data_IF_177775776083
#
_entry.id   IF_177775776083
#
_cell.length_a   1.000
_cell.length_b   1.000
_cell.length_c   1.000
_cell.angle_alpha   90.00
_cell.angle_beta   90.00
_cell.angle_gamma   90.00
#
_symmetry.space_group_name_H-M   'P 1'
#
loop_
_entity.id
_entity.type
_entity.pdbx_description
1 polymer ?
#
# COMPACT_ATOMS: atom_id res chain seq x y z
N UNK A 1 -11.28 -21.93 3.48
CA UNK A 1 -11.50 -21.76 2.02
C UNK A 1 -10.06 -22.20 1.38
N UNK A 2 -10.08 -22.55 0.36
CA UNK A 2 -8.87 -23.12 -0.33
C UNK A 2 -8.25 -22.01 -0.94
N UNK A 3 -6.79 -21.58 -1.18
CA UNK A 3 -5.97 -20.76 -1.54
C UNK A 3 -6.53 -19.86 -3.34
N UNK A 4 -7.13 -20.99 -3.83
CA UNK A 4 -7.58 -20.57 -4.60
C UNK A 4 -9.47 -20.01 -4.81
N UNK A 5 -10.08 -19.97 -3.92
CA UNK A 5 -11.31 -19.89 -3.62
C UNK A 5 -10.68 -18.67 -3.22
N UNK A 6 -9.89 -18.46 -2.05
CA UNK A 6 -9.79 -17.04 -1.71
C UNK A 6 -9.09 -15.76 -2.64
N UNK A 7 -7.56 -16.55 -3.84
CA UNK A 7 -7.68 -15.26 -4.68
C UNK A 7 -8.96 -14.92 -5.72
N UNK A 8 -9.70 -16.31 -6.27
CA UNK A 8 -10.95 -15.77 -6.64
C UNK A 8 -12.04 -14.68 -6.32
N UNK A 9 -12.11 -15.05 -4.66
CA UNK A 9 -13.32 -14.05 -4.35
C UNK A 9 -12.73 -12.29 -4.29
N UNK A 10 -10.87 -12.42 -4.22
CA UNK A 10 -10.46 -11.29 -3.94
C UNK A 10 -10.34 -10.48 -5.30
N UNK A 11 -10.16 -11.41 -6.28
CA UNK A 11 -10.05 -10.91 -8.11
C UNK A 11 -12.07 -10.46 -7.99
N UNK A 12 -12.46 -10.91 -7.12
CA UNK A 12 -14.34 -10.31 -7.78
C UNK A 12 -14.21 -9.51 -7.05
N UNK A 13 -13.67 -8.92 -6.06
CA UNK A 13 -13.63 -7.63 -5.76
C UNK A 13 -13.73 -6.45 -6.13
N UNK A 14 -14.58 -4.99 -6.50
CA UNK A 14 -14.63 -4.18 -7.31
C UNK A 14 -13.47 -3.52 -7.39
N UNK A 15 -12.57 -3.47 -8.42
CA UNK A 15 -11.62 -2.40 -9.04
C UNK A 15 -11.89 -0.94 -8.58
N UNK A 16 -13.06 -0.48 -9.47
CA UNK A 16 -13.11 0.91 -9.88
C UNK A 16 -14.75 1.13 -9.23
N UNK A 17 -15.03 0.66 -8.08
CA UNK A 17 -16.27 1.44 -7.28
C UNK A 17 -15.68 3.01 -7.27
N UNK A 18 -16.50 3.54 -6.48
CA UNK A 18 -16.08 4.72 -5.83
C UNK A 18 -14.71 4.56 -4.85
N UNK A 19 -13.88 5.71 -5.04
CA UNK A 19 -12.83 5.39 -3.35
C UNK A 19 -13.67 5.76 -2.68
N UNK A 20 -13.50 4.94 -1.65
CA UNK A 20 -13.60 5.41 -0.29
C UNK A 20 -12.52 6.25 0.19
N UNK A 21 -12.89 6.98 1.26
CA UNK A 21 -12.21 8.26 1.76
C UNK A 21 -11.17 7.28 2.82
N UNK A 22 -10.23 7.76 3.04
CA UNK A 22 -9.21 7.36 3.74
C UNK A 22 -9.30 7.18 5.05
N UNK A 23 -10.30 7.64 5.58
CA UNK A 23 -11.07 7.70 6.75
C UNK A 23 -11.91 6.13 6.80
N UNK A 24 -12.16 5.40 5.57
CA UNK A 24 -12.85 4.21 5.62
C UNK A 24 -11.67 3.12 6.32
N UNK A 25 -10.81 3.27 5.35
CA UNK A 25 -9.24 2.05 5.45
C UNK A 25 -8.79 2.62 6.71
N UNK A 26 -8.56 3.61 7.41
CA UNK A 26 -8.57 3.61 8.75
C UNK A 26 -9.62 3.58 10.02
N UNK A 27 -10.56 3.22 9.44
CA UNK A 27 -11.61 2.58 9.93
C UNK A 27 -11.49 1.27 10.36
N UNK A 28 -10.93 0.22 9.21
CA UNK A 28 -10.91 -0.80 8.94
C UNK A 28 -9.31 -1.34 9.77
N UNK A 29 -8.83 -0.50 9.87
CA UNK A 29 -7.66 -0.90 10.94
C UNK A 29 -8.16 -1.12 11.86
N UNK A 30 -8.83 0.17 12.91
CA UNK A 30 -9.61 0.00 14.56
C UNK A 30 -9.89 -1.25 14.20
N UNK A 31 -10.76 -2.02 13.31
CA UNK A 31 -11.38 -3.38 13.17
C UNK A 31 -10.22 -4.82 13.29
N UNK A 32 -9.21 -4.38 12.73
CA UNK A 32 -8.06 -5.50 12.78
C UNK A 32 -6.93 -4.93 13.71
N UNK A 33 -7.66 -3.99 14.38
CA UNK A 33 -6.44 -3.70 15.55
C UNK A 33 -5.41 -3.20 15.18
N UNK A 34 -5.15 -2.58 14.37
CA UNK A 34 -4.48 -0.87 14.41
C UNK A 34 -2.99 -1.87 13.43
N UNK A 35 -3.22 -2.77 12.97
CA UNK A 35 -1.09 -3.32 12.14
C UNK A 35 -0.19 -2.04 12.10
N UNK A 36 -0.87 -0.92 11.65
CA UNK A 36 0.01 0.28 11.41
C UNK A 36 0.95 0.63 12.66
N UNK A 37 0.36 0.32 13.47
CA UNK A 37 0.88 1.25 14.93
C UNK A 37 2.27 0.34 15.47
N UNK A 38 3.50 1.44 15.40
CA UNK A 38 4.48 1.24 15.57
C UNK A 38 5.46 0.61 14.97
N UNK A 39 5.18 0.84 13.10
CA UNK A 39 5.67 0.36 12.33
C UNK A 39 6.20 1.79 12.04
N UNK A 40 7.90 1.30 11.12
CA UNK A 40 8.47 2.57 10.70
C UNK A 40 8.16 2.44 9.13
N UNK A 41 7.00 3.34 8.64
CA UNK A 41 6.68 3.08 7.09
C UNK A 41 7.43 4.12 6.30
N UNK A 42 8.25 3.62 5.23
CA UNK A 42 8.12 4.58 3.76
C UNK A 42 7.76 4.01 3.10
N UNK A 43 6.99 5.20 2.41
CA UNK A 43 5.83 5.59 1.38
C UNK A 43 6.67 6.25 -0.36
N UNK A 44 6.13 5.27 -1.01
CA UNK A 44 6.86 5.62 -2.00
C UNK A 44 5.60 5.79 -3.22
N UNK A 45 6.06 6.89 -3.92
CA UNK A 45 4.92 7.84 -5.00
C UNK A 45 5.68 7.43 -6.38
N UNK A 46 5.10 7.72 -7.44
CA UNK A 46 5.73 7.78 -8.92
C UNK A 46 5.04 7.35 -9.74
N UNK A 47 5.38 8.15 -10.87
CA UNK A 47 4.71 7.56 -12.39
C UNK A 47 5.62 5.98 -12.77
N UNK A 48 6.88 6.16 -12.48
CA UNK A 48 7.63 5.27 -13.28
C UNK A 48 8.47 4.84 -12.07
N UNK A 49 9.25 3.80 -11.59
CA UNK A 49 10.37 3.30 -11.09
C UNK A 49 10.13 3.14 -9.53
N UNK A 50 8.57 3.48 -9.35
CA UNK A 50 7.95 2.95 -7.95
C UNK A 50 8.75 1.42 -6.89
N UNK A 51 7.99 0.80 -7.97
CA UNK A 51 8.42 -0.79 -7.45
C UNK A 51 9.71 -1.28 -7.25
N UNK A 52 10.91 -0.72 -8.35
CA UNK A 52 12.06 -0.80 -8.05
C UNK A 52 12.92 -0.27 -6.83
N UNK A 53 12.38 0.91 -6.73
CA UNK A 53 12.97 1.91 -5.45
C UNK A 53 12.51 1.07 -4.07
N UNK A 54 11.06 0.86 -4.30
CA UNK A 54 10.99 -0.44 -2.85
C UNK A 54 11.50 -1.49 -2.48
N UNK A 55 12.07 -2.16 -3.78
CA UNK A 55 12.93 -3.54 -3.44
C UNK A 55 14.47 -3.06 -3.42
N UNK A 56 14.55 -1.92 -3.41
CA UNK A 56 16.19 -1.30 -3.16
C UNK A 56 16.28 -1.01 -1.58
N UNK A 57 14.98 -0.02 -1.29
CA UNK A 57 15.05 0.21 -0.23
C UNK A 57 14.52 -1.47 0.66
N UNK A 58 13.50 -2.24 0.44
CA UNK A 58 13.92 -3.05 1.35
C UNK A 58 15.17 -4.17 1.44
N UNK A 59 15.55 -4.39 0.65
CA UNK A 59 17.10 -5.02 0.46
C UNK A 59 17.86 -4.16 1.06
N UNK A 60 18.00 -2.88 1.12
CA UNK A 60 18.60 -1.89 2.06
C UNK A 60 18.70 -2.13 3.69
N UNK A 61 17.26 -2.19 4.22
CA UNK A 61 16.95 -2.32 5.33
C UNK A 61 17.24 -3.66 5.78
N UNK A 62 17.07 -4.91 4.75
CA UNK A 62 17.41 -6.48 5.31
C UNK A 62 18.93 -6.16 5.58
N UNK A 63 20.05 -5.51 4.65
CA UNK A 63 20.86 -5.53 4.64
C UNK A 63 22.16 -5.44 6.18
N UNK A 64 20.79 -3.74 6.47
CA UNK A 64 21.21 -3.26 8.07
C UNK A 64 20.62 -4.21 9.03
N UNK A 65 20.33 -5.66 8.79
CA UNK A 65 19.75 -6.28 9.95
C UNK A 65 17.96 -6.16 10.45
N UNK A 66 17.56 -5.27 9.57
CA UNK A 66 15.99 -4.87 9.67
C UNK A 66 15.15 -5.89 9.56
N UNK A 67 14.13 -6.10 10.01
CA UNK A 67 13.02 -6.66 9.89
C UNK A 67 12.02 -5.82 8.59
N UNK A 68 11.61 -6.66 7.27
CA UNK A 68 11.11 -5.51 6.93
C UNK A 68 9.68 -6.41 6.25
N UNK A 69 8.61 -5.79 5.93
CA UNK A 69 6.88 -5.81 5.06
C UNK A 69 7.84 -5.00 3.85
N UNK A 70 7.42 -5.39 2.66
CA UNK A 70 7.31 -4.85 1.41
C UNK A 70 6.06 -5.15 0.92
N UNK A 71 5.00 -3.95 0.20
CA UNK A 71 3.82 -3.53 -0.35
C UNK A 71 4.01 -3.47 -1.74
N UNK A 72 3.86 -4.06 -2.69
CA UNK A 72 4.28 -3.33 -4.24
C UNK A 72 2.67 -3.85 -4.78
N UNK A 73 2.64 -3.03 -6.04
CA UNK A 73 1.43 -3.35 -7.10
C UNK A 73 1.92 -3.08 -8.43
N UNK A 74 1.20 -3.81 -9.56
CA UNK A 74 0.80 -4.63 -9.56
C UNK A 74 1.71 -6.01 -9.06
N UNK A 75 0.38 -7.45 -8.94
CA UNK A 75 1.62 -8.49 -9.58
C UNK A 75 1.72 -8.90 -10.23
N UNK A 76 2.35 -9.99 -10.94
CA UNK A 76 2.48 -10.67 -12.55
C UNK A 76 2.12 -12.04 -12.17
N UNK A 77 2.23 -12.67 -11.53
CA UNK A 77 1.79 -14.32 -11.62
C UNK A 77 1.04 -14.19 -10.61
N UNK A 78 1.36 -14.02 -9.23
CA UNK A 78 0.85 -14.72 -8.35
C UNK A 78 0.16 -13.20 -6.79
N UNK A 79 -0.70 -13.40 -6.83
CA UNK A 79 -1.55 -12.33 -5.51
C UNK A 79 0.18 -12.57 -4.34
N UNK A 80 0.66 -13.25 -3.77
CA UNK A 80 1.10 -13.44 -3.14
C UNK A 80 2.56 -12.66 -3.00
N UNK A 81 2.95 -12.50 -4.35
CA UNK A 81 3.90 -10.66 -4.97
C UNK A 81 3.95 -9.35 -4.29
N UNK A 82 2.80 -9.01 -4.01
CA UNK A 82 2.68 -7.91 -3.52
C UNK A 82 2.92 -8.08 -2.04
N UNK A 83 2.43 -9.35 -1.23
CA UNK A 83 3.16 -8.87 0.35
C UNK A 83 4.48 -10.15 0.59
N UNK A 84 5.47 -9.23 1.02
CA UNK A 84 6.66 -9.51 1.14
C UNK A 84 6.95 -9.34 2.44
N UNK A 85 7.69 -10.42 3.03
CA UNK A 85 8.31 -10.53 4.69
C UNK A 85 9.77 -10.72 4.38
N UNK A 86 10.76 -10.19 4.88
CA UNK A 86 11.92 -10.55 4.96
C UNK A 86 12.42 -10.42 3.33
N UNK A 87 11.93 -10.62 2.32
CA UNK A 87 12.64 -10.54 0.99
C UNK A 87 11.79 -11.78 0.45
N UNK A 88 10.82 -12.66 1.45
CA UNK A 88 10.32 -13.40 0.55
C UNK A 88 8.67 -13.28 0.51
N UNK A 89 8.41 -13.45 -0.46
CA UNK A 89 6.71 -13.51 -1.10
C UNK A 89 5.78 -14.40 0.30
N UNK A 90 4.82 -14.11 0.75
CA UNK A 90 4.04 -14.32 2.04
C UNK A 90 3.80 -16.45 1.20
N UNK A 91 3.82 -17.02 2.69
CA UNK A 91 3.22 -18.46 1.76
C UNK A 91 2.00 -18.04 1.75
N UNK A 92 1.36 -19.37 0.64
CA UNK A 92 -0.06 -19.13 0.83
C UNK A 92 -0.63 -19.77 1.46
N UNK A 93 -0.25 -20.60 2.68
CA UNK A 93 -0.97 -20.86 4.09
C UNK A 93 -1.02 -19.72 4.85
N UNK A 94 -0.03 -18.64 5.09
CA UNK A 94 0.08 -17.46 5.68
C UNK A 94 -1.21 -16.27 5.18
N UNK A 95 -0.78 -16.59 3.51
CA UNK A 95 -1.80 -15.48 2.75
C UNK A 95 -3.44 -15.91 3.13
N UNK A 96 -3.56 -17.37 3.36
CA UNK A 96 -5.16 -17.99 3.64
C UNK A 96 -5.64 -17.46 5.34
N UNK A 97 -4.70 -17.33 6.14
CA UNK A 97 -4.82 -17.23 7.77
C UNK A 97 -5.26 -15.67 7.49
N UNK A 98 -4.24 -14.90 7.06
CA UNK A 98 -4.20 -13.69 6.94
C UNK A 98 -5.44 -13.04 6.16
N UNK A 99 -6.14 -13.50 5.15
CA UNK A 99 -7.77 -13.31 4.73
C UNK A 99 -8.88 -13.75 5.80
N UNK A 100 -8.00 -14.88 6.39
CA UNK A 100 -9.47 -15.26 7.19
C UNK A 100 -9.78 -13.89 8.34
N UNK A 101 -8.23 -13.55 8.70
CA UNK A 101 -8.49 -12.83 10.15
C UNK A 101 -9.22 -11.18 9.43
N UNK A 102 -8.28 -10.39 7.87
CA UNK A 102 -9.11 -9.80 7.42
C UNK A 102 -10.84 -9.89 7.33
N UNK A 103 -10.89 -11.34 6.52
CA UNK A 103 -12.26 -11.51 6.36
C UNK A 103 -13.26 -10.91 7.49
N UNK A 104 -13.04 -11.59 8.98
CA UNK A 104 -13.36 -11.23 9.96
C UNK A 104 -13.87 -9.84 10.32
N UNK A 105 -12.52 -8.86 10.13
CA UNK A 105 -12.69 -7.65 10.71
C UNK A 105 -13.77 -6.86 9.59
N UNK A 106 -13.75 -7.08 8.77
CA UNK A 106 -14.35 -6.34 7.18
C UNK A 106 -16.31 -7.15 7.47
N UNK A 107 -16.01 -8.51 8.50
CA UNK A 107 -17.72 -8.39 8.63
C UNK A 107 -18.17 -7.62 9.46
N UNK A 108 -17.73 -7.43 10.58
CA UNK A 108 -17.82 -7.00 11.60
C UNK A 108 -17.70 -5.33 11.02
N UNK A 109 -16.77 -4.63 10.39
CA UNK A 109 -17.22 -2.91 9.72
C UNK A 109 -18.97 -3.31 9.22
N UNK A 110 -19.12 -4.40 8.32
CA UNK A 110 -20.39 -4.22 7.37
C UNK A 110 -21.29 -4.52 8.38
N UNK A 111 -21.43 -4.88 10.13
CA UNK A 111 -22.33 -5.11 10.80
C UNK A 111 -22.16 -3.92 11.24
N UNK A 112 -21.55 -2.86 11.49
CA UNK A 112 -21.48 -1.75 12.08
C UNK A 112 -21.87 -0.47 10.65
N UNK A 113 -22.42 -0.72 9.63
CA UNK A 113 -22.88 -0.04 8.73
C UNK A 113 -22.03 0.35 7.84
N UNK A 114 -20.43 0.06 7.74
CA UNK A 114 -19.49 0.60 6.68
C UNK A 114 -19.22 -0.47 5.44
N UNK A 115 -19.31 0.15 4.35
CA UNK A 115 -18.99 -0.66 3.38
C UNK A 115 -18.05 -1.69 3.22
N UNK A 116 -18.18 -2.61 2.05
CA UNK A 116 -17.00 -3.78 1.79
C UNK A 116 -15.86 -3.13 1.28
N UNK A 117 -14.54 -3.22 1.42
CA UNK A 117 -13.27 -2.39 1.13
C UNK A 117 -13.13 -2.93 -0.36
N UNK A 118 -12.83 -2.24 -1.20
CA UNK A 118 -12.00 -2.08 -2.56
C UNK A 118 -11.04 -3.04 -2.74
N UNK A 119 -11.09 -3.65 -3.61
CA UNK A 119 -9.98 -4.84 -4.00
C UNK A 119 -8.52 -4.18 -3.33
N UNK A 120 -7.85 -3.13 -4.07
CA UNK A 120 -6.43 -2.83 -3.68
C UNK A 120 -6.48 -2.18 -1.64
N UNK A 121 -7.81 -1.99 -0.95
CA UNK A 121 -7.80 -1.35 0.09
C UNK A 121 -7.65 -2.81 1.07
N UNK A 122 -8.85 -3.82 0.53
CA UNK A 122 -8.38 -5.23 1.09
C UNK A 122 -6.96 -5.50 1.61
N UNK A 123 -6.20 -5.81 -0.08
CA UNK A 123 -4.97 -6.42 -0.12
C UNK A 123 -3.92 -5.42 0.48
N UNK A 124 -4.10 -4.23 0.52
CA UNK A 124 -3.39 -3.46 1.50
C UNK A 124 -3.36 -3.49 3.03
N UNK A 125 -4.96 -4.13 3.55
CA UNK A 125 -5.03 -4.09 5.11
C UNK A 125 -4.62 -5.67 5.30
N UNK A 126 -4.57 -6.77 4.51
CA UNK A 126 -4.17 -8.22 4.05
C UNK A 126 -2.51 -7.98 5.05
N UNK A 127 -1.78 -7.04 3.66
CA UNK A 127 -0.23 -6.93 3.76
C UNK A 127 -0.01 -6.46 5.11
N UNK A 128 -0.83 -5.29 5.83
CA UNK A 128 -0.41 -4.81 6.90
C UNK A 128 -1.28 -5.64 7.98
N UNK A 129 -1.65 -6.38 8.01
CA UNK A 129 -2.47 -7.75 8.83
C UNK A 129 -0.91 -8.70 9.02
N UNK A 130 -0.44 -9.14 7.89
CA UNK A 130 0.90 -10.05 7.81
C UNK A 130 2.02 -9.66 8.17
N UNK A 131 2.13 -8.24 8.34
CA UNK A 131 3.48 -7.03 8.94
C UNK A 131 3.27 -7.61 10.31
N UNK A 132 2.33 -7.03 10.56
CA UNK A 132 1.90 -7.04 12.25
C UNK A 132 2.00 -8.52 13.11
N UNK A 133 1.72 -9.49 12.27
CA UNK A 133 1.43 -10.82 12.85
C UNK A 133 3.13 -11.28 12.85
N UNK A 134 4.33 -11.21 11.62
CA UNK A 134 5.44 -11.15 11.28
C UNK A 134 6.27 -10.57 12.46
N UNK A 135 5.72 -9.20 13.13
CA UNK A 135 6.60 -8.73 14.12
C UNK A 135 7.50 -7.83 12.83
N UNK A 136 6.72 -7.39 11.49
CA UNK A 136 7.75 -6.43 10.97
C UNK A 136 8.15 -5.26 11.59
N UNK A 137 9.43 -4.78 11.72
CA UNK A 137 9.14 -2.95 11.83
C UNK A 137 9.12 -2.20 11.28
N UNK A 138 9.99 -2.38 10.14
CA UNK A 138 10.02 -1.72 8.93
C UNK A 138 8.88 -1.94 7.70
N UNK A 139 8.07 -0.56 7.26
CA UNK A 139 7.64 -1.46 5.99
C UNK A 139 7.33 -0.88 5.04
N UNK A 140 7.71 -0.94 3.77
CA UNK A 140 7.93 -0.45 2.66
C UNK A 140 6.81 0.15 1.71
N UNK A 141 6.04 0.69 1.57
CA UNK A 141 4.90 0.71 0.77
C UNK A 141 4.93 1.32 -0.75
N UNK A 142 4.74 0.79 -1.62
CA UNK A 142 4.13 1.69 -2.79
C UNK A 142 2.79 1.96 -2.80
N UNK A 143 2.66 3.74 -3.32
CA UNK A 143 1.39 3.36 -3.96
C UNK A 143 1.05 2.87 -5.18
N UNK A 144 -0.43 2.77 -4.79
CA UNK A 144 -1.19 2.08 -6.60
C UNK A 144 -1.57 2.74 -7.23
N UNK A 145 -2.16 3.72 -6.85
CA UNK A 145 -2.81 5.11 -8.10
C UNK A 145 -2.51 6.56 -7.15
N UNK A 146 -1.46 7.55 -7.67
CA UNK A 146 -1.41 8.41 -7.52
C UNK A 146 -0.87 8.64 -6.06
N UNK A 147 -1.20 9.91 -4.70
CA UNK A 147 -0.87 9.44 -3.83
C UNK A 147 -1.83 9.92 -2.51
N UNK A 148 -2.02 11.21 -2.22
CA UNK A 148 -3.37 12.04 -2.11
C UNK A 148 -4.50 11.09 -1.45
N UNK A 149 -5.19 10.14 -2.47
CA UNK A 149 -6.23 9.57 -1.80
C UNK A 149 -6.11 7.93 -1.96
N UNK A 150 -4.73 7.28 -2.53
CA UNK A 150 -4.30 6.27 -1.93
C UNK A 150 -4.28 5.77 -0.83
N UNK A 151 -5.16 4.46 -0.82
CA UNK A 151 -5.41 3.80 0.28
C UNK A 151 -4.44 3.22 1.46
N UNK A 152 -3.09 3.45 0.58
CA UNK A 152 -1.49 3.51 1.69
C UNK A 152 -1.05 4.93 2.50
N UNK A 153 -1.96 6.17 1.75
CA UNK A 153 -1.60 7.20 2.51
C UNK A 153 -2.80 6.89 3.75
N UNK A 154 -3.27 6.31 3.80
CA UNK A 154 -3.78 6.21 5.38
C UNK A 154 -3.30 5.76 6.94
N UNK A 155 -1.94 5.48 6.71
CA UNK A 155 -1.02 5.14 8.03
C UNK A 155 -0.26 6.48 7.87
N UNK A 156 0.67 6.77 8.81
CA UNK A 156 1.50 8.11 8.60
C UNK A 156 3.16 7.47 8.16
N UNK A 157 4.06 7.77 7.62
CA UNK A 157 5.40 7.01 6.63
C UNK A 157 6.36 7.90 7.99
N UNK A 158 7.05 7.31 8.32
CA UNK A 158 8.45 8.20 8.60
C UNK A 158 9.46 8.28 7.52
N UNK A 159 9.11 8.09 6.49
CA UNK A 159 9.81 9.02 5.16
C UNK A 159 8.32 8.66 4.14
N UNK A 160 8.49 9.50 2.83
CA UNK A 160 8.32 9.03 1.73
C UNK A 160 9.49 9.54 0.67
N UNK A 161 9.36 9.03 -0.21
CA UNK A 161 9.93 8.94 -2.03
C UNK A 161 9.41 9.11 -3.09
N UNK A 162 9.52 10.27 -3.83
CA UNK A 162 8.90 10.28 -4.92
C UNK A 162 9.72 10.26 -6.00
N UNK A 163 9.17 9.10 -6.84
CA UNK A 163 10.67 8.92 -8.15
C UNK A 163 10.14 9.92 -9.32
N UNK A 164 9.81 9.50 -10.49
CA UNK A 164 9.93 10.37 -11.97
C UNK A 164 8.52 10.46 -12.00
N UNK A 165 7.86 12.12 -11.87
CA UNK A 165 6.43 12.19 -12.36
C UNK A 165 6.22 12.32 -13.94
N UNK A 166 5.82 11.93 -14.57
CA UNK A 166 5.41 11.95 -16.07
C UNK A 166 3.84 12.13 -16.30
N UNK A 167 3.59 12.04 -17.73
CA UNK A 167 1.37 11.58 -17.49
C UNK A 167 1.22 10.34 -17.75
N UNK A 168 0.63 10.04 -16.52
CA UNK A 168 0.19 8.77 -16.45
C UNK A 168 -1.43 8.51 -15.92
N UNK A 169 -2.13 7.66 -15.77
CA UNK A 169 -3.38 7.96 -15.95
C UNK A 169 -4.65 9.38 -15.53
N UNK A 170 -4.28 9.85 -16.42
CA UNK A 170 -4.64 11.21 -16.51
C UNK A 170 -6.28 11.05 -16.27
N UNK A 171 -6.87 10.19 -16.58
CA UNK A 171 -8.61 9.90 -16.53
C UNK A 171 -8.74 10.15 -14.66
N UNK A 172 -7.65 10.02 -13.61
CA UNK A 172 -7.65 10.04 -12.08
C UNK A 172 -7.25 11.15 -11.67
N UNK A 173 -5.40 11.24 -11.97
CA UNK A 173 -4.76 12.23 -11.58
C UNK A 173 -4.48 13.56 -12.21
N UNK A 174 -5.59 13.94 -13.38
CA UNK A 174 -5.35 15.21 -14.21
C UNK A 174 -4.64 15.22 -15.39
N UNK A 175 -4.77 16.10 -15.94
CA UNK A 175 -3.92 16.28 -17.58
C UNK A 175 -3.00 17.08 -17.64
N UNK A 176 -2.22 17.35 -16.54
CA UNK A 176 -1.02 18.07 -16.49
C UNK A 176 0.05 17.30 -15.78
N UNK A 177 1.09 17.77 -15.62
CA UNK A 177 2.29 17.14 -15.05
C UNK A 177 2.00 17.52 -13.81
N UNK A 178 1.80 18.59 -13.22
CA UNK A 178 1.98 19.34 -12.25
C UNK A 178 0.61 18.82 -11.57
N UNK A 179 -0.48 19.00 -12.05
CA UNK A 179 -1.57 17.81 -11.13
C UNK A 179 -1.50 16.67 -10.92
N UNK A 180 -0.66 15.54 -11.79
CA UNK A 180 -0.07 14.37 -11.28
C UNK A 180 0.88 14.67 -10.06
N UNK A 181 1.82 15.69 -10.51
CA UNK A 181 2.81 15.92 -9.14
C UNK A 181 2.20 16.26 -8.05
N UNK A 182 0.81 17.27 -8.18
CA UNK A 182 0.45 17.46 -7.00
C UNK A 182 -0.50 16.65 -6.01
N UNK A 183 -1.06 15.52 -6.73
CA UNK A 183 -1.60 14.21 -6.34
C UNK A 183 -0.53 13.31 -5.68
N UNK A 184 0.66 13.21 -6.65
CA UNK A 184 1.67 12.21 -5.88
C UNK A 184 2.31 12.92 -4.30
N UNK A 185 2.76 14.38 -4.66
CA UNK A 185 3.01 14.99 -3.57
C UNK A 185 2.13 14.57 -2.05
N UNK A 186 0.77 14.25 -2.43
CA UNK A 186 -0.38 14.24 -1.46
C UNK A 186 0.12 13.08 0.33
N UNK A 187 1.69 12.69 -0.67
CA UNK A 187 1.75 11.49 0.50
C UNK A 187 2.42 12.22 1.19
N UNK A 188 3.31 13.11 1.29
CA UNK A 188 4.26 14.21 1.95
C UNK A 188 3.25 14.56 3.14
N UNK A 189 3.87 14.45 4.27
CA UNK A 189 3.18 14.73 5.86
C UNK A 189 3.98 15.87 6.00
N UNK A 190 3.38 16.89 7.53
CA UNK A 190 4.20 17.98 7.68
C UNK A 190 5.34 17.76 8.41
N UNK A 191 5.49 16.45 8.59
CA UNK A 191 6.64 16.36 9.71
C UNK A 191 7.53 15.55 9.50
N UNK A 192 7.86 15.15 8.00
CA UNK A 192 8.72 13.53 7.97
C UNK A 192 9.44 14.15 6.83
N UNK A 193 10.71 13.17 6.29
CA UNK A 193 11.40 13.71 5.41
C UNK A 193 10.93 13.11 4.27
N UNK A 194 11.24 14.08 3.44
CA UNK A 194 10.50 13.72 1.80
C UNK A 194 11.78 13.41 1.16
N UNK A 195 12.16 12.98 0.15
CA UNK A 195 13.41 11.97 -1.01
C UNK A 195 12.35 12.31 -2.27
N UNK A 196 13.15 13.52 -3.13
CA UNK A 196 12.32 13.95 -4.27
C UNK A 196 13.46 13.48 -5.41
N UNK A 197 13.00 12.77 -6.30
CA UNK A 197 13.85 12.70 -7.83
C UNK A 197 13.75 13.72 -8.54
N UNK A 198 14.99 14.62 -8.48
CA UNK A 198 15.30 15.65 -9.63
C UNK A 198 14.83 15.20 -10.83
N UNK A 199 13.91 15.64 -11.66
CA UNK A 199 13.42 15.34 -12.95
C UNK A 199 14.13 17.23 -13.54
N UNK A 200 14.06 17.08 -14.63
CA UNK A 200 14.02 18.13 -15.41
C UNK A 200 13.38 19.71 -14.52
N UNK A 201 13.78 20.87 -15.03
CA UNK A 201 13.83 22.16 -14.59
C UNK A 201 11.95 22.94 -14.29
N UNK A 202 11.43 21.84 -14.66
CA UNK A 202 10.10 22.50 -15.01
C UNK A 202 8.81 22.01 -13.95
N UNK A 203 9.45 21.02 -12.95
CA UNK A 203 8.82 20.39 -11.75
C UNK A 203 9.10 20.50 -10.78
N UNK A 204 9.25 21.40 -10.11
CA UNK A 204 9.65 21.87 -8.66
C UNK A 204 8.03 22.32 -7.90
N UNK A 205 8.11 21.20 -6.99
CA UNK A 205 7.36 20.85 -6.11
C UNK A 205 6.97 22.04 -4.84
#
# INVERSE_FOLDING_TARGET
MTYKEIVTYIEEIPRFTRKHSLDHTREMFLFLGNPQNGKKIIHVAGTNGKGSVCAYLDAMLRAEGKSTGLFTSPHLVKMNERIVLNGKQISDEDFCEVFEETMQAVRRMQDAGLEHPTFFEFLFAMAMKAYDRAGMEYIVLETGLGGRLDATSSVEPVACVITSIGLDHMEYLGDTVEQIAGEKAGIIGRKFRCFLHRQHREVTL
#
